data_IF_219841097931
#
_entry.id   IF_219841097931
#
_cell.length_a   1.000
_cell.length_b   1.000
_cell.length_c   1.000
_cell.angle_alpha   90.00
_cell.angle_beta   90.00
_cell.angle_gamma   90.00
#
_symmetry.space_group_name_H-M   'P 1'
#
loop_
_entity.id
_entity.type
_entity.pdbx_description
1 polymer ?
#
# COMPACT_ATOMS: atom_id res chain seq x y z
N UNK A 1 -37.31 -51.92 44.97
CA UNK A 1 -37.71 -51.42 43.54
C UNK A 1 -36.69 -50.52 43.35
N UNK A 2 -35.99 -49.96 43.05
CA UNK A 2 -35.02 -49.34 42.19
C UNK A 2 -35.55 -48.00 41.11
N UNK A 3 -35.94 -46.50 41.58
CA UNK A 3 -36.22 -45.80 40.40
C UNK A 3 -34.94 -44.54 41.03
N UNK A 4 -34.99 -44.06 39.64
CA UNK A 4 -33.87 -42.84 39.36
C UNK A 4 -32.47 -43.06 38.72
N UNK A 5 -32.10 -42.51 37.48
CA UNK A 5 -32.56 -41.68 36.94
C UNK A 5 -31.51 -41.60 35.54
N UNK A 6 -31.79 -41.04 34.36
CA UNK A 6 -31.65 -41.02 33.00
C UNK A 6 -30.15 -40.29 33.26
N UNK A 7 -29.68 -40.86 32.09
CA UNK A 7 -28.54 -40.38 31.30
C UNK A 7 -28.59 -40.24 29.44
N UNK A 8 -28.74 -39.55 29.21
CA UNK A 8 -29.05 -39.00 28.02
C UNK A 8 -27.32 -38.85 28.02
N UNK A 9 -26.50 -39.95 26.88
CA UNK A 9 -25.08 -39.50 26.43
C UNK A 9 -25.42 -38.14 25.47
N UNK A 10 -24.65 -37.18 25.91
CA UNK A 10 -24.14 -35.69 25.11
C UNK A 10 -22.71 -36.03 24.42
N UNK A 11 -22.90 -36.74 23.07
CA UNK A 11 -21.68 -36.64 22.32
C UNK A 11 -21.52 -35.65 21.97
N UNK A 12 -20.65 -35.04 22.58
CA UNK A 12 -19.69 -33.76 22.03
C UNK A 12 -19.59 -33.94 20.89
N UNK A 13 -19.51 -33.55 19.45
CA UNK A 13 -19.08 -33.03 18.16
C UNK A 13 -17.84 -32.86 18.74
N UNK A 14 -16.75 -32.92 18.35
CA UNK A 14 -15.54 -32.79 18.29
C UNK A 14 -15.70 -32.38 17.13
N UNK A 15 -15.34 -30.69 16.57
CA UNK A 15 -15.09 -30.04 15.63
C UNK A 15 -13.40 -29.93 15.90
N UNK A 16 -12.85 -30.74 14.12
CA UNK A 16 -11.43 -30.72 14.33
C UNK A 16 -10.64 -28.84 14.63
N UNK A 17 -9.64 -28.83 15.22
CA UNK A 17 -9.07 -27.67 14.96
C UNK A 17 -9.08 -27.20 13.55
N UNK A 18 -8.82 -25.77 13.63
CA UNK A 18 -9.02 -25.44 12.27
C UNK A 18 -7.29 -25.33 11.61
N UNK A 19 -6.61 -25.86 10.87
CA UNK A 19 -5.50 -26.00 10.75
C UNK A 19 -5.18 -24.80 9.48
N UNK A 20 -5.29 -23.34 9.54
CA UNK A 20 -4.95 -22.69 9.14
C UNK A 20 -3.59 -22.72 7.98
N UNK A 21 -2.38 -23.23 8.70
CA UNK A 21 -1.40 -23.70 7.90
C UNK A 21 -1.13 -24.26 7.08
N UNK A 22 -1.85 -25.48 7.11
CA UNK A 22 -2.03 -26.72 5.92
C UNK A 22 -2.80 -26.40 5.18
N UNK A 23 -3.95 -25.31 4.95
CA UNK A 23 -4.78 -24.53 4.03
C UNK A 23 -4.01 -24.11 3.38
N UNK A 24 -3.07 -22.59 3.92
CA UNK A 24 -2.41 -21.75 3.45
C UNK A 24 -1.26 -22.62 2.09
N UNK A 25 -0.78 -23.54 3.02
CA UNK A 25 -0.06 -24.69 2.09
C UNK A 25 -0.11 -25.10 0.88
N UNK A 26 -1.56 -25.49 1.14
CA UNK A 26 -2.49 -26.73 -0.28
C UNK A 26 -2.64 -25.05 -0.95
N UNK A 27 -2.87 -23.84 -0.40
CA UNK A 27 -3.73 -23.06 -1.66
C UNK A 27 -1.90 -22.57 -2.40
N UNK A 28 -1.00 -22.47 -1.58
CA UNK A 28 0.21 -21.79 -2.25
C UNK A 28 0.52 -22.61 -3.23
N UNK A 29 0.16 -24.06 -2.92
CA UNK A 29 0.73 -25.32 -3.59
C UNK A 29 0.10 -25.46 -4.84
N UNK A 30 -0.92 -25.04 -4.82
CA UNK A 30 -1.85 -24.55 -6.47
C UNK A 30 -1.25 -24.49 -7.36
N UNK A 31 -0.63 -23.23 -6.79
CA UNK A 31 -0.28 -21.92 -7.38
C UNK A 31 -1.59 -20.99 -8.87
N UNK A 32 -2.41 -21.06 -8.20
CA UNK A 32 -3.60 -20.85 -9.06
C UNK A 32 -4.20 -19.31 -8.80
N UNK A 33 -3.23 -19.13 -7.42
CA UNK A 33 -4.06 -17.77 -6.97
C UNK A 33 -5.36 -17.38 -6.60
N UNK A 34 -5.64 -16.29 -6.21
CA UNK A 34 -7.20 -16.38 -5.60
C UNK A 34 -8.09 -16.46 -6.70
N UNK A 35 -7.85 -15.87 -8.08
CA UNK A 35 -8.47 -15.78 -9.23
C UNK A 35 -8.82 -17.55 -10.12
N UNK A 36 -7.60 -18.44 -9.58
CA UNK A 36 -8.33 -19.62 -9.65
C UNK A 36 -9.17 -20.23 -8.55
N UNK A 37 -9.08 -19.59 -7.73
CA UNK A 37 -10.55 -20.06 -6.87
C UNK A 37 -11.90 -19.72 -7.47
N UNK A 38 -11.96 -18.53 -7.89
CA UNK A 38 -13.22 -17.42 -8.82
C UNK A 38 -13.48 -18.47 -10.15
N UNK A 39 -12.51 -18.59 -11.01
CA UNK A 39 -12.88 -19.41 -12.14
C UNK A 39 -12.62 -21.05 -11.88
N UNK A 40 -12.57 -21.76 -10.87
CA UNK A 40 -13.41 -22.77 -10.23
C UNK A 40 -14.92 -22.73 -9.69
N UNK A 41 -15.45 -21.43 -9.74
CA UNK A 41 -16.65 -21.45 -9.47
C UNK A 41 -17.02 -21.56 -8.04
N UNK A 42 -15.97 -20.95 -7.20
CA UNK A 42 -16.20 -21.00 -5.54
C UNK A 42 -17.43 -20.16 -4.88
N UNK A 43 -18.28 -20.62 -4.00
CA UNK A 43 -19.40 -19.41 -4.06
C UNK A 43 -18.72 -19.28 -2.12
N UNK A 44 -18.36 -19.94 -1.56
CA UNK A 44 -17.88 -19.54 -0.14
C UNK A 44 -16.21 -19.13 -0.39
N UNK A 45 -16.01 -18.31 0.40
CA UNK A 45 -14.36 -18.06 0.71
C UNK A 45 -13.56 -19.16 1.43
N UNK A 46 -12.33 -19.85 1.11
CA UNK A 46 -11.46 -20.46 1.62
C UNK A 46 -11.53 -19.72 3.29
N UNK A 47 -11.52 -20.56 4.69
CA UNK A 47 -11.36 -19.70 5.91
C UNK A 47 -9.88 -19.30 6.29
N UNK A 48 -8.51 -19.43 5.31
CA UNK A 48 -7.73 -18.21 5.03
C UNK A 48 -7.88 -17.12 5.19
N UNK A 49 -9.46 -17.35 4.03
CA UNK A 49 -9.33 -15.09 3.72
C UNK A 49 -10.46 -14.43 4.77
N UNK A 50 -10.91 -15.39 5.83
CA UNK A 50 -12.11 -14.59 6.89
C UNK A 50 -11.38 -13.96 7.80
N UNK A 51 -11.37 -13.07 7.38
CA UNK A 51 -10.34 -11.95 8.79
C UNK A 51 -11.79 -11.95 9.60
N UNK A 52 -10.92 -11.80 10.92
CA UNK A 52 -11.89 -11.73 12.19
C UNK A 52 -12.98 -10.97 12.80
N UNK A 53 -14.08 -10.90 13.21
CA UNK A 53 -15.11 -9.83 13.08
C UNK A 53 -14.51 -8.70 13.96
N UNK A 54 -13.62 -8.10 14.99
CA UNK A 54 -13.18 -7.40 15.11
C UNK A 54 -12.39 -6.22 14.43
N UNK A 55 -11.84 -6.90 13.25
CA UNK A 55 -11.61 -5.90 12.37
C UNK A 55 -12.52 -5.57 11.36
N UNK A 56 -13.75 -5.87 11.21
CA UNK A 56 -14.84 -5.67 10.29
C UNK A 56 -15.95 -4.90 10.71
N UNK A 57 -15.78 -4.78 12.07
CA UNK A 57 -16.87 -3.91 13.31
C UNK A 57 -16.29 -2.18 12.79
N UNK A 58 -15.51 -1.90 12.08
CA UNK A 58 -15.04 -0.42 11.85
C UNK A 58 -15.65 -0.01 10.42
N UNK A 59 -16.15 -1.25 9.93
CA UNK A 59 -16.31 -1.54 8.63
C UNK A 59 -18.57 -0.92 8.77
N UNK A 60 -18.62 -1.12 9.01
CA UNK A 60 -20.81 -1.54 8.99
C UNK A 60 -21.19 0.55 9.72
N UNK A 61 -20.49 1.06 10.46
CA UNK A 61 -20.83 2.05 11.30
C UNK A 61 -20.74 3.30 10.45
N UNK A 62 -19.75 3.12 8.79
CA UNK A 62 -19.28 4.70 7.96
C UNK A 62 -20.25 4.81 7.36
N UNK A 63 -21.76 4.24 6.86
CA UNK A 63 -22.64 4.13 5.92
C UNK A 63 -23.57 5.07 6.02
N UNK A 64 -23.45 6.10 6.52
CA UNK A 64 -24.30 7.59 6.85
C UNK A 64 -23.69 8.53 7.59
N UNK A 65 -22.41 8.89 7.48
CA UNK A 65 -21.67 10.14 7.79
C UNK A 65 -20.98 10.72 6.72
N UNK A 66 -21.68 12.08 6.33
CA UNK A 66 -21.01 12.72 5.15
C UNK A 66 -19.73 13.63 5.54
N UNK A 67 -18.44 12.51 5.69
CA UNK A 67 -17.16 13.08 5.84
C UNK A 67 -17.26 13.79 4.42
N UNK A 68 -16.87 15.40 4.64
CA UNK A 68 -16.67 16.49 3.75
C UNK A 68 -15.30 16.68 3.75
N UNK A 69 -14.51 15.20 4.04
CA UNK A 69 -13.08 15.21 3.36
C UNK A 69 -12.78 14.58 2.54
N UNK A 70 -12.21 15.45 1.21
CA UNK A 70 -12.22 14.11 0.18
C UNK A 70 -10.28 14.55 0.26
N UNK A 71 -9.65 13.35 -0.26
CA UNK A 71 -8.11 13.33 -0.97
C UNK A 71 -7.60 14.28 -1.65
N UNK A 72 -6.61 15.60 -1.56
CA UNK A 72 -6.66 16.14 -1.84
C UNK A 72 -6.19 16.26 -2.85
N UNK A 73 -6.09 16.70 -4.33
CA UNK A 73 -5.90 16.66 -5.66
C UNK A 73 -4.99 17.64 -5.94
N UNK A 74 -4.43 17.66 -6.72
CA UNK A 74 -2.97 18.83 -6.85
C UNK A 74 -2.30 18.39 -8.56
N UNK A 75 -2.43 19.78 -9.30
CA UNK A 75 -2.42 19.37 -10.26
C UNK A 75 -0.93 19.90 -10.61
N UNK A 76 0.10 19.10 -11.33
CA UNK A 76 1.18 19.28 -11.39
C UNK A 76 1.88 20.02 -12.91
N UNK A 77 0.54 20.51 -13.31
CA UNK A 77 1.15 21.01 -14.78
C UNK A 77 2.01 22.55 -14.14
N UNK A 78 2.99 22.66 -15.16
CA UNK A 78 3.51 24.09 -15.04
C UNK A 78 4.60 23.80 -14.01
N UNK A 79 4.83 22.62 -13.59
CA UNK A 79 5.99 21.88 -12.07
C UNK A 79 7.74 22.36 -12.41
N UNK A 80 7.88 22.44 -14.14
CA UNK A 80 8.72 22.73 -14.68
C UNK A 80 8.72 24.13 -15.28
N UNK A 81 7.61 25.44 -14.88
CA UNK A 81 7.64 26.71 -15.11
C UNK A 81 8.41 27.35 -14.05
N UNK A 82 8.04 28.47 -14.26
CA UNK A 82 7.82 29.56 -13.28
C UNK A 82 8.29 28.99 -11.80
N UNK A 83 9.65 30.56 -10.99
CA UNK A 83 9.34 29.51 -9.81
C UNK A 83 8.54 30.28 -8.98
N UNK A 84 7.31 30.81 -9.43
CA UNK A 84 6.27 30.95 -8.70
C UNK A 84 5.31 30.11 -8.95
N UNK A 85 4.72 29.39 -9.93
CA UNK A 85 4.39 28.51 -10.05
C UNK A 85 4.83 27.10 -9.50
N UNK A 86 6.08 26.54 -9.53
CA UNK A 86 6.54 25.67 -9.01
C UNK A 86 6.29 25.97 -7.44
N UNK A 87 6.56 26.95 -6.77
CA UNK A 87 6.45 27.30 -5.28
C UNK A 87 4.99 26.79 -4.87
N UNK A 88 4.01 27.16 -5.69
CA UNK A 88 3.17 27.11 -5.62
C UNK A 88 2.27 25.05 -5.42
N UNK A 89 3.00 24.75 -6.54
CA UNK A 89 2.80 23.41 -6.11
C UNK A 89 3.49 22.27 -4.97
N UNK A 90 4.52 23.21 -4.94
CA UNK A 90 5.21 22.43 -3.47
C UNK A 90 4.67 22.76 -2.27
N UNK A 91 3.84 24.33 -2.18
CA UNK A 91 3.00 24.54 -1.08
C UNK A 91 1.88 23.27 -1.00
N UNK A 92 1.41 22.71 -2.22
CA UNK A 92 -0.16 22.22 -2.26
C UNK A 92 0.60 20.66 -1.70
N UNK A 93 1.92 20.29 -2.24
CA UNK A 93 2.26 18.94 -1.76
C UNK A 93 2.54 18.83 -0.41
N UNK A 94 3.47 19.97 0.06
CA UNK A 94 4.04 20.28 1.58
C UNK A 94 2.63 19.56 2.67
N UNK A 95 1.76 20.39 2.02
CA UNK A 95 -0.17 20.51 2.87
C UNK A 95 -0.43 19.26 3.19
N UNK A 96 -0.70 18.89 1.74
CA UNK A 96 -1.04 17.37 1.01
C UNK A 96 -0.43 16.12 2.19
N UNK A 97 0.97 16.25 2.63
CA UNK A 97 1.55 15.26 2.90
C UNK A 97 1.89 15.37 4.50
N UNK A 98 1.43 16.58 5.18
CA UNK A 98 1.58 16.96 6.68
C UNK A 98 0.01 16.86 6.93
N UNK A 99 -1.05 17.39 6.07
CA UNK A 99 -2.40 16.82 6.72
C UNK A 99 -3.07 15.60 6.53
N UNK A 100 -2.49 14.62 4.85
CA UNK A 100 -3.11 13.50 4.76
C UNK A 100 -2.14 12.31 4.68
N UNK A 101 -0.78 12.80 4.19
CA UNK A 101 0.12 11.87 3.87
C UNK A 101 -0.10 10.90 2.43
N UNK A 102 -1.23 11.95 1.46
CA UNK A 102 -1.60 11.13 0.59
C UNK A 102 -2.11 12.46 -0.22
N UNK A 103 -1.87 12.48 -1.61
CA UNK A 103 -2.79 13.09 -2.18
C UNK A 103 -2.75 12.11 -3.69
N UNK A 104 -3.63 12.84 -5.10
CA UNK A 104 -3.84 12.36 -6.47
C UNK A 104 -3.14 13.57 -6.80
N UNK A 105 -2.32 13.19 -7.98
CA UNK A 105 -1.58 13.73 -8.63
C UNK A 105 -2.70 13.93 -10.22
N UNK A 106 -2.18 14.98 -10.89
CA UNK A 106 -2.88 14.90 -12.13
C UNK A 106 -1.78 15.76 -13.05
N UNK A 107 -1.79 15.81 -14.43
CA UNK A 107 -1.02 16.46 -15.67
C UNK A 107 0.66 16.07 -15.23
N UNK A 108 0.77 14.83 -14.82
CA UNK A 108 1.78 14.65 -13.89
C UNK A 108 3.22 14.16 -15.04
N UNK A 109 2.27 14.54 -16.66
CA UNK A 109 3.45 14.12 -17.83
C UNK A 109 3.32 12.53 -18.18
N UNK A 110 3.06 11.79 -17.80
CA UNK A 110 2.66 10.15 -18.42
C UNK A 110 1.88 10.30 -18.78
N UNK A 111 1.82 9.69 -20.05
CA UNK A 111 1.15 9.65 -21.29
C UNK A 111 -0.45 8.81 -20.70
N UNK A 112 -1.08 9.08 -20.94
CA UNK A 112 -3.11 8.62 -20.72
C UNK A 112 -2.62 6.85 -21.41
N UNK A 113 -2.31 6.61 -23.05
CA UNK A 113 -2.00 5.46 -23.26
C UNK A 113 -1.30 4.37 -22.29
N UNK A 114 0.15 4.82 -21.87
CA UNK A 114 1.03 3.86 -20.97
C UNK A 114 0.35 3.74 -20.04
N UNK A 115 -0.20 4.22 -18.91
CA UNK A 115 -1.23 4.15 -18.03
C UNK A 115 -2.44 2.96 -18.07
N UNK A 116 -3.05 2.70 -19.29
CA UNK A 116 -3.92 2.41 -20.19
C UNK A 116 -3.47 0.91 -20.11
N UNK A 117 -2.02 1.06 -21.23
CA UNK A 117 -1.76 0.14 -21.63
C UNK A 117 -1.29 -1.01 -20.50
N UNK A 118 -1.06 -0.39 -19.24
CA UNK A 118 -0.43 -1.24 -18.00
C UNK A 118 -1.43 -1.65 -17.47
N UNK A 119 -2.91 -0.89 -16.86
CA UNK A 119 -3.47 -1.56 -16.35
C UNK A 119 -3.76 -2.69 -17.20
N UNK A 120 -4.69 -3.23 -18.60
CA UNK A 120 -4.42 -3.93 -19.14
C UNK A 120 -3.55 -4.63 -19.50
N UNK A 121 -1.86 -4.54 -19.49
CA UNK A 121 -1.49 -5.60 -19.28
C UNK A 121 -1.25 -6.31 -18.25
N UNK A 122 -1.72 -5.64 -16.82
CA UNK A 122 -1.79 -6.61 -15.63
C UNK A 122 -3.13 -7.64 -15.78
N UNK A 123 -4.44 -6.94 -16.23
CA UNK A 123 -5.69 -7.37 -16.47
C UNK A 123 -4.97 -8.68 -17.22
N UNK A 124 -4.84 -8.61 -18.87
CA UNK A 124 -4.35 -9.51 -19.74
C UNK A 124 -3.27 -10.56 -19.06
N UNK A 125 -2.43 -10.21 -18.20
CA UNK A 125 -1.57 -11.50 -17.85
C UNK A 125 -2.70 -12.28 -16.94
N UNK A 126 -3.35 -11.68 -15.41
CA UNK A 126 -3.71 -12.30 -14.73
C UNK A 126 -4.97 -13.48 -15.48
N UNK A 127 -6.03 -12.75 -16.02
CA UNK A 127 -6.94 -13.29 -16.99
C UNK A 127 -6.46 -14.76 -17.94
N UNK A 128 -4.84 -14.70 -17.88
CA UNK A 128 -4.75 -15.70 -18.72
C UNK A 128 -4.86 -16.88 -18.28
N UNK A 129 -4.71 -18.85 -18.65
CA UNK A 129 -5.14 -20.08 -18.04
C UNK A 129 -3.95 -20.01 -16.68
N UNK A 130 -4.44 -20.36 -15.71
CA UNK A 130 -3.37 -20.67 -14.50
C UNK A 130 -2.02 -21.69 -15.32
N UNK A 131 -2.20 -22.55 -15.77
CA UNK A 131 -0.86 -23.13 -16.45
C UNK A 131 0.10 -22.28 -17.11
N UNK A 132 -0.38 -21.19 -17.73
CA UNK A 132 0.64 -20.34 -18.54
C UNK A 132 1.12 -19.06 -16.91
N UNK A 133 0.25 -18.50 -15.94
CA UNK A 133 0.55 -17.86 -15.13
C UNK A 133 1.51 -18.84 -14.46
N UNK A 134 1.16 -20.11 -13.84
CA UNK A 134 2.69 -20.84 -13.06
C UNK A 134 3.66 -20.80 -13.51
N UNK A 135 4.25 -20.52 -14.47
CA UNK A 135 5.32 -20.30 -15.21
C UNK A 135 5.83 -19.23 -14.29
N UNK A 136 5.78 -18.40 -14.44
CA UNK A 136 6.11 -16.80 -13.70
C UNK A 136 6.21 -17.08 -12.29
N UNK A 137 4.95 -17.92 -11.38
CA UNK A 137 5.04 -17.97 -10.12
C UNK A 137 6.66 -18.23 -9.67
N UNK A 138 7.10 -17.07 -8.81
CA UNK A 138 8.38 -17.00 -8.65
C UNK A 138 8.35 -16.33 -7.12
N UNK A 139 9.33 -16.69 -5.63
CA UNK A 139 9.86 -16.16 -4.84
C UNK A 139 10.90 -15.06 -5.01
N UNK A 140 11.58 -15.19 -5.94
CA UNK A 140 12.93 -14.56 -6.72
C UNK A 140 12.42 -13.00 -7.14
N UNK A 141 12.66 -12.31 -6.57
CA UNK A 141 12.43 -10.75 -6.53
C UNK A 141 12.96 -10.22 -8.12
N UNK A 142 14.41 -10.41 -8.61
CA UNK A 142 14.79 -10.27 -9.72
C UNK A 142 14.49 -10.53 -10.65
N UNK A 143 13.11 -10.92 -10.94
CA UNK A 143 12.80 -11.16 -12.62
C UNK A 143 12.52 -9.86 -13.77
N UNK A 144 13.19 -9.74 -14.91
CA UNK A 144 13.10 -8.61 -15.09
C UNK A 144 11.33 -8.65 -15.49
N UNK A 145 11.52 -6.94 -15.37
CA UNK A 145 9.98 -6.47 -15.77
C UNK A 145 9.10 -6.75 -17.19
N UNK A 146 8.02 -6.76 -17.17
CA UNK A 146 7.30 -7.07 -18.50
C UNK A 146 6.80 -5.95 -19.18
N UNK A 147 6.92 -4.65 -18.36
CA UNK A 147 5.80 -3.65 -18.68
C UNK A 147 7.37 -2.66 -18.96
N UNK A 148 8.23 -2.40 -19.51
CA UNK A 148 9.26 -1.55 -19.71
C UNK A 148 9.05 0.36 -19.93
N UNK A 149 8.09 0.43 -20.64
CA UNK A 149 7.17 2.07 -21.21
C UNK A 149 6.97 2.33 -19.45
N UNK A 150 6.01 1.88 -18.76
CA UNK A 150 5.42 2.03 -17.99
C UNK A 150 6.57 2.21 -16.80
N UNK A 151 7.27 1.52 -16.41
CA UNK A 151 8.61 1.79 -15.53
C UNK A 151 9.45 2.56 -15.53
N UNK A 152 9.97 2.83 -16.67
CA UNK A 152 10.66 3.99 -17.27
C UNK A 152 9.87 5.15 -16.93
N UNK A 153 8.53 6.00 -17.11
CA UNK A 153 7.71 6.35 -17.28
C UNK A 153 7.52 7.10 -15.38
N UNK A 154 7.02 6.00 -14.67
CA UNK A 154 6.99 5.78 -13.32
C UNK A 154 8.48 6.32 -12.78
N UNK A 155 9.35 5.57 -12.83
CA UNK A 155 11.06 5.94 -12.53
C UNK A 155 11.24 7.51 -12.49
N UNK A 156 11.14 7.81 -13.88
CA UNK A 156 11.59 9.45 -14.46
C UNK A 156 10.35 10.43 -13.05
N UNK A 157 9.34 10.10 -12.88
CA UNK A 157 8.34 10.79 -12.13
C UNK A 157 8.56 11.15 -10.73
N UNK A 158 8.90 9.68 -10.33
CA UNK A 158 9.81 9.39 -8.90
C UNK A 158 10.53 10.41 -8.62
N UNK A 159 11.72 10.38 -9.61
CA UNK A 159 12.82 10.98 -9.30
C UNK A 159 12.62 12.57 -9.19
N UNK A 160 11.59 12.71 -10.42
CA UNK A 160 11.06 14.47 -10.00
C UNK A 160 10.18 14.95 -8.71
N UNK A 161 9.69 14.04 -8.33
CA UNK A 161 9.02 14.06 -7.12
C UNK A 161 10.06 14.40 -5.57
N UNK A 162 11.02 13.01 -5.87
CA UNK A 162 12.02 13.41 -4.85
C UNK A 162 12.34 14.67 -5.05
N UNK A 163 12.39 15.27 -5.79
CA UNK A 163 12.68 16.93 -6.05
C UNK A 163 11.77 17.76 -5.35
N UNK A 164 10.96 17.80 -5.26
CA UNK A 164 9.36 17.75 -4.81
C UNK A 164 8.91 18.16 -3.57
N UNK A 165 9.44 16.88 -2.97
CA UNK A 165 9.53 16.43 -1.63
C UNK A 165 10.62 17.18 -0.62
N UNK A 166 11.95 17.39 -1.53
CA UNK A 166 12.92 18.11 -0.76
C UNK A 166 12.81 19.34 -0.54
N UNK A 167 12.19 20.09 -1.58
CA UNK A 167 11.40 21.37 -1.80
C UNK A 167 10.39 21.44 -0.51
N UNK A 168 9.50 20.66 -0.54
CA UNK A 168 8.84 21.25 0.26
C UNK A 168 9.20 20.37 1.77
N UNK A 169 10.06 19.90 2.08
CA UNK A 169 10.74 19.77 3.07
C UNK A 169 11.95 20.76 3.61
N UNK A 170 11.79 21.71 2.27
CA UNK A 170 12.48 22.71 2.75
C UNK A 170 13.79 23.25 2.66
N UNK A 171 14.40 21.91 1.96
CA UNK A 171 16.01 21.24 1.50
C UNK A 171 16.07 21.56 0.16
N UNK A 172 17.32 21.24 -0.25
CA UNK A 172 17.91 21.70 -1.41
C UNK A 172 17.20 20.19 -2.22
N UNK A 173 16.29 20.74 -3.25
CA UNK A 173 15.96 20.03 -4.50
C UNK A 173 16.68 18.46 -5.19
N UNK A 174 18.03 18.42 -4.76
CA UNK A 174 18.68 16.97 -4.65
C UNK A 174 18.84 16.43 -3.30
N UNK A 175 18.14 17.13 -2.37
CA UNK A 175 18.72 16.77 -1.35
C UNK A 175 18.55 15.39 -1.10
N UNK A 176 17.22 14.50 -1.26
CA UNK A 176 17.05 12.97 -1.10
C UNK A 176 17.41 12.28 -2.31
N UNK A 177 17.74 13.01 -3.34
CA UNK A 177 18.43 11.87 -4.40
C UNK A 177 20.03 11.89 -4.38
N UNK A 178 20.85 12.90 -3.61
CA UNK A 178 22.29 12.88 -2.96
C UNK A 178 22.29 11.71 -1.58
N UNK A 179 21.14 11.41 -1.08
CA UNK A 179 21.06 10.58 0.21
C UNK A 179 20.54 8.87 -0.76
N UNK A 180 20.66 8.89 -1.58
CA UNK A 180 20.49 7.54 -2.91
C UNK A 180 18.76 7.08 -3.06
N UNK A 181 18.16 8.10 -2.09
CA UNK A 181 16.76 7.80 -2.08
C UNK A 181 15.86 7.09 -3.34
N UNK A 182 16.63 7.35 -5.08
CA UNK A 182 15.89 7.49 -5.82
C UNK A 182 16.53 6.07 -6.76
N UNK A 183 17.47 5.50 -5.90
CA UNK A 183 17.88 4.27 -6.49
C UNK A 183 17.27 2.82 -6.71
N UNK A 184 16.35 2.32 -6.09
CA UNK A 184 15.63 1.51 -6.36
C UNK A 184 14.18 1.90 -6.45
N UNK A 185 13.27 0.85 -6.61
CA UNK A 185 12.02 0.69 -6.95
C UNK A 185 11.69 -0.65 -7.12
N UNK A 186 10.04 -0.85 -7.05
CA UNK A 186 9.79 -2.13 -6.70
C UNK A 186 8.44 -2.28 -7.20
N UNK A 187 7.84 -2.93 -7.84
CA UNK A 187 6.68 -2.61 -8.75
C UNK A 187 5.33 -4.09 -8.74
N UNK A 188 4.46 -3.68 -8.10
CA UNK A 188 3.47 -4.53 -8.36
C UNK A 188 1.94 -4.77 -8.92
N UNK A 189 1.71 -5.25 -9.92
CA UNK A 189 0.08 -5.30 -10.46
C UNK A 189 -0.69 -5.98 -9.58
N UNK A 190 -1.70 -5.58 -9.08
CA UNK A 190 -2.27 -6.65 -8.28
C UNK A 190 -3.33 -6.52 -9.25
N UNK A 191 -4.27 -7.59 -8.65
CA UNK A 191 -5.36 -8.15 -9.49
C UNK A 191 -6.51 -8.52 -8.33
N UNK A 192 -7.83 -7.83 -8.55
CA UNK A 192 -8.70 -8.61 -7.12
C UNK A 192 -10.01 -9.10 -7.74
N UNK A 193 -10.38 -10.08 -8.28
CA UNK A 193 -11.31 -10.58 -8.66
C UNK A 193 -12.81 -10.66 -7.69
N UNK A 194 -14.02 -10.58 -8.91
CA UNK A 194 -14.95 -10.34 -7.87
C UNK A 194 -14.90 -11.31 -6.66
N UNK A 195 -15.34 -10.86 -5.66
CA UNK A 195 -15.42 -11.73 -3.95
C UNK A 195 -17.28 -12.57 -4.10
N UNK A 196 -17.36 -13.83 -3.67
CA UNK A 196 -18.72 -14.11 -3.30
C UNK A 196 -19.50 -13.60 -2.01
N UNK A 197 -18.18 -13.47 -0.92
CA UNK A 197 -18.22 -12.94 0.01
C UNK A 197 -17.50 -11.94 0.90
N UNK A 198 -17.56 -10.55 -0.04
CA UNK A 198 -16.89 -9.80 0.28
C UNK A 198 -17.16 -8.75 1.58
N UNK A 199 -17.98 -9.06 2.04
CA UNK A 199 -18.25 -8.95 3.73
C UNK A 199 -17.41 -9.20 5.15
N UNK A 200 -16.70 -10.20 4.76
CA UNK A 200 -15.85 -11.53 5.11
C UNK A 200 -14.04 -11.02 5.09
N UNK A 201 -13.80 -10.58 3.65
CA UNK A 201 -12.55 -10.50 3.83
C UNK A 201 -12.04 -8.89 3.02
N UNK A 202 -10.69 -8.92 2.93
CA UNK A 202 -10.32 -7.44 2.32
C UNK A 202 -9.26 -7.75 1.26
N UNK A 203 -9.25 -7.10 0.37
CA UNK A 203 -8.64 -7.20 -0.63
C UNK A 203 -7.31 -6.96 -0.28
N UNK A 204 -7.02 -5.85 0.84
CA UNK A 204 -5.44 -6.30 1.43
C UNK A 204 -5.87 -5.56 2.42
N UNK A 205 -4.82 -6.27 4.09
CA UNK A 205 -5.24 -5.67 5.00
C UNK A 205 -4.86 -4.82 5.30
N UNK A 206 -5.05 -3.65 6.27
CA UNK A 206 -4.65 -2.75 6.63
C UNK A 206 -3.05 -2.68 7.23
N UNK A 207 -2.51 -1.42 6.39
CA UNK A 207 -1.70 -1.46 6.65
C UNK A 207 -0.40 -0.04 6.14
N UNK A 208 0.97 0.36 6.58
CA UNK A 208 1.41 1.28 6.54
C UNK A 208 2.69 0.39 5.25
N UNK A 209 3.40 1.58 3.93
CA UNK A 209 3.96 1.11 2.89
C UNK A 209 5.48 1.19 3.45
N UNK A 210 6.85 0.63 3.09
CA UNK A 210 8.17 0.26 3.72
C UNK A 210 8.61 1.32 2.87
N UNK A 211 8.47 2.01 2.05
CA UNK A 211 9.60 2.63 1.03
C UNK A 211 9.34 4.12 1.55
N UNK A 212 10.23 4.86 0.37
CA UNK A 212 10.04 6.79 0.76
C UNK A 212 8.62 7.24 0.52
N UNK A 213 7.61 6.92 -0.61
CA UNK A 213 6.95 6.98 -1.05
C UNK A 213 6.15 5.79 -2.26
N UNK A 214 5.42 5.73 -2.79
CA UNK A 214 4.95 4.68 -3.28
C UNK A 214 3.65 5.66 -4.46
N UNK A 215 3.74 5.59 -5.75
CA UNK A 215 2.88 5.98 -7.25
C UNK A 215 1.99 4.89 -7.25
N UNK A 216 1.02 5.04 -7.12
CA UNK A 216 -0.13 3.78 -7.07
C UNK A 216 -1.01 4.29 -8.49
N UNK A 217 -1.15 3.61 -9.19
CA UNK A 217 -2.42 3.29 -10.44
C UNK A 217 -3.71 2.88 -10.70
N UNK A 218 -4.14 3.41 -10.15
CA UNK A 218 -5.93 2.83 -10.10
C UNK A 218 -6.35 2.42 -11.63
N UNK A 219 -7.44 1.48 -11.35
CA UNK A 219 -8.44 1.83 -12.95
C UNK A 219 -9.50 2.72 -11.68
N UNK A 220 -10.81 2.67 -12.33
CA UNK A 220 -11.88 3.76 -12.51
C UNK A 220 -12.81 2.58 -11.57
N UNK A 221 -12.59 1.98 -10.60
CA UNK A 221 -13.61 0.85 -9.81
C UNK A 221 -13.60 1.37 -8.66
N UNK A 222 -12.68 1.68 -8.64
CA UNK A 222 -12.04 2.46 -6.86
C UNK A 222 -11.38 1.21 -5.46
N UNK A 223 -11.75 1.21 -4.29
CA UNK A 223 -11.94 0.14 -3.39
C UNK A 223 -10.78 0.70 -2.30
N UNK A 224 -10.12 1.56 -3.14
CA UNK A 224 -8.72 1.97 -1.89
C UNK A 224 -9.27 2.89 -0.95
N UNK A 225 -9.09 2.58 0.31
CA UNK A 225 -9.90 3.22 1.66
C UNK A 225 -8.45 3.66 2.14
N UNK A 226 -8.28 4.86 2.74
CA UNK A 226 -7.03 5.34 3.46
C UNK A 226 -7.75 5.52 5.19
N UNK A 227 -7.19 5.68 6.09
CA UNK A 227 -7.49 5.80 7.71
C UNK A 227 -6.82 7.28 7.51
N UNK A 228 -7.85 8.64 8.19
CA UNK A 228 -7.73 9.81 7.86
C UNK A 228 -9.12 10.05 9.84
N UNK A 229 -7.52 10.64 10.30
CA UNK A 229 -8.81 11.19 11.66
C UNK A 229 -9.00 10.28 12.37
N UNK A 230 -8.70 8.91 12.32
CA UNK A 230 -9.64 7.41 13.16
C UNK A 230 -10.80 7.23 12.31
N UNK A 231 -10.92 7.45 10.71
CA UNK A 231 -11.76 7.52 9.78
C UNK A 231 -11.67 6.90 8.76
N UNK A 232 -12.31 5.85 8.04
CA UNK A 232 -11.88 5.27 6.52
C UNK A 232 -12.09 6.24 5.56
N UNK A 233 -11.72 6.70 4.81
CA UNK A 233 -11.99 7.63 3.35
C UNK A 233 -11.75 6.73 2.52
N UNK A 234 -12.70 7.19 1.84
CA UNK A 234 -12.89 6.40 -0.24
C UNK A 234 -11.99 7.34 -0.51
N UNK A 235 -10.90 6.61 -1.83
CA UNK A 235 -9.99 7.70 -2.39
C UNK A 235 -10.87 7.35 -3.79
N UNK A 236 -11.70 7.91 -3.84
CA UNK A 236 -12.27 7.89 -5.37
C UNK A 236 -11.25 8.31 -6.85
N UNK A 237 -11.32 7.53 -7.52
CA UNK A 237 -10.14 7.81 -8.85
C UNK A 237 -10.54 8.89 -9.58
N UNK A 238 -9.54 9.37 -10.03
CA UNK A 238 -9.81 10.60 -10.88
C UNK A 238 -8.78 10.70 -12.34
N UNK A 239 -9.61 10.68 -13.21
CA UNK A 239 -9.18 10.25 -15.06
C UNK A 239 -7.77 10.47 -14.93
N UNK A 240 -6.94 10.28 -14.95
CA UNK A 240 -5.58 10.46 -16.14
C UNK A 240 -4.61 10.80 -14.16
N UNK A 241 -5.26 10.41 -12.77
CA UNK A 241 -4.50 10.77 -11.64
C UNK A 241 -3.65 9.76 -11.95
N UNK A 242 -2.49 9.82 -10.55
CA UNK A 242 -2.11 8.96 -9.57
C UNK A 242 -2.26 9.28 -8.01
N UNK A 243 -2.52 8.39 -7.30
CA UNK A 243 -2.34 8.70 -6.07
C UNK A 243 -0.73 8.34 -5.81
N UNK A 244 -0.37 9.57 -4.85
CA UNK A 244 0.47 9.17 -4.16
C UNK A 244 0.36 9.43 -2.63
N UNK A 245 1.62 8.19 -2.12
CA UNK A 245 1.42 8.02 -0.30
C UNK A 245 2.75 8.17 -0.30
N UNK A 246 2.72 8.82 1.43
CA UNK A 246 4.38 9.08 1.89
C UNK A 246 4.42 7.35 3.18
N UNK A 247 5.59 7.04 2.57
CA UNK A 247 5.38 5.67 3.21
C UNK A 247 6.92 5.61 4.30
N UNK A 248 7.05 4.62 5.31
CA UNK A 248 7.67 4.54 6.61
C UNK A 248 9.07 5.36 6.29
N UNK A 249 9.60 5.55 5.17
CA UNK A 249 11.66 5.77 5.22
C UNK A 249 11.12 6.99 4.94
N UNK A 250 10.49 7.86 4.49
CA UNK A 250 10.21 9.13 4.62
C UNK A 250 10.17 9.81 5.87
N UNK A 251 8.69 8.82 6.51
CA UNK A 251 8.51 9.43 7.81
C UNK A 251 9.18 9.17 8.70
N UNK A 252 10.14 7.96 8.79
CA UNK A 252 11.64 8.12 9.44
C UNK A 252 12.74 9.41 9.54
N UNK A 253 12.58 9.61 8.29
CA UNK A 253 13.68 10.42 8.63
C UNK A 253 13.61 11.41 9.10
N UNK A 254 14.71 12.73 9.83
CA UNK A 254 14.67 13.99 10.76
C UNK A 254 13.37 14.88 10.13
N UNK A 255 13.37 15.55 9.12
CA UNK A 255 12.22 16.20 8.86
C UNK A 255 10.80 15.99 9.20
N UNK A 256 10.28 14.65 9.61
CA UNK A 256 8.87 14.34 10.31
C UNK A 256 7.75 14.89 9.86
N UNK A 257 7.38 14.03 8.28
CA UNK A 257 6.52 14.28 7.76
C UNK A 257 5.51 13.19 8.13
N UNK A 258 4.84 13.40 9.35
CA UNK A 258 3.91 12.46 10.41
C UNK A 258 2.79 12.08 9.74
N UNK A 259 2.41 11.23 8.62
CA UNK A 259 0.97 10.90 8.62
C UNK A 259 0.79 9.20 8.64
N UNK A 260 0.68 8.74 10.13
CA UNK A 260 0.22 7.37 10.40
C UNK A 260 -0.82 7.29 9.07
N UNK A 261 -0.92 6.05 8.39
CA UNK A 261 -1.34 6.01 7.29
C UNK A 261 -1.46 4.43 7.32
N UNK A 262 -2.95 3.98 7.28
CA UNK A 262 -3.23 2.61 7.51
C UNK A 262 -3.97 2.61 5.70
N UNK A 263 -3.69 1.40 4.92
CA UNK A 263 -4.79 1.79 3.64
C UNK A 263 -5.19 0.66 3.37
N UNK A 264 -6.30 -0.12 2.97
CA UNK A 264 -6.85 -1.00 2.51
C UNK A 264 -7.53 -1.12 1.41
N UNK A 265 -8.08 -2.50 0.76
CA UNK A 265 -8.84 -2.56 -0.58
C UNK A 265 -10.44 -2.68 0.26
N UNK A 266 -10.98 -2.28 -0.19
CA UNK A 266 -12.62 -2.57 0.62
C UNK A 266 -13.59 -2.45 -0.68
N UNK A 267 -14.39 -3.79 -0.40
CA UNK A 267 -15.57 -3.81 -1.17
C UNK A 267 -15.54 -4.53 -2.69
N UNK A 268 -15.66 -5.59 -2.95
CA UNK A 268 -14.79 -6.45 -4.27
C UNK A 268 -16.28 -6.61 -4.71
N UNK A 269 -17.04 -5.78 -5.38
CA UNK A 269 -17.80 -5.45 -6.76
C UNK A 269 -17.70 -4.20 -7.65
N UNK A 270 -17.35 -4.30 -8.56
CA UNK A 270 -16.37 -4.98 -9.59
C UNK A 270 -15.32 -5.33 -9.51
N UNK A 271 -14.27 -6.17 -9.97
CA UNK A 271 -13.22 -6.25 -10.55
C UNK A 271 -12.36 -5.44 -9.95
N UNK A 272 -11.31 -4.88 -9.59
CA UNK A 272 -10.44 -3.87 -9.72
C UNK A 272 -8.62 -4.20 -10.25
N UNK A 273 -7.76 -3.34 -10.27
CA UNK A 273 -6.48 -3.63 -11.20
C UNK A 273 -6.24 -2.42 -10.18
N UNK A 274 -5.00 -2.57 -9.95
CA UNK A 274 -3.97 -1.43 -8.95
C UNK A 274 -2.27 -1.86 -9.00
N UNK A 275 -1.83 -0.66 -9.77
CA UNK A 275 -0.08 -0.90 -9.70
C UNK A 275 0.38 -0.26 -8.72
N UNK A 276 1.32 -0.90 -8.01
CA UNK A 276 1.52 0.00 -6.85
C UNK A 276 2.92 -0.07 -7.18
N UNK A 277 3.97 1.39 -7.21
CA UNK A 277 5.48 1.67 -7.42
C UNK A 277 5.83 1.89 -6.71
N UNK A 278 6.39 1.23 -5.38
CA UNK A 278 7.23 2.11 -3.91
C UNK A 278 8.55 2.17 -4.44
N UNK A 279 9.18 3.10 -4.26
CA UNK A 279 9.94 4.10 -4.49
C UNK A 279 11.00 3.73 -3.05
N UNK A 280 12.17 3.17 -3.24
CA UNK A 280 12.71 2.32 -1.55
C UNK A 280 14.33 2.24 -1.42
N UNK A 281 14.83 3.05 -2.20
CA UNK A 281 16.13 3.19 -2.28
C UNK A 281 17.00 2.20 -2.04
N UNK A 282 18.81 2.22 -2.60
CA UNK A 282 19.61 0.99 -3.07
C UNK A 282 19.33 -0.14 -1.46
N UNK A 283 19.88 -1.43 -1.52
CA UNK A 283 19.70 -2.16 -0.58
C UNK A 283 20.72 -2.97 -0.08
N UNK A 284 21.86 -2.15 0.05
CA UNK A 284 22.81 -2.85 0.99
C UNK A 284 23.94 -1.86 1.22
N UNK A 285 24.19 -0.91 0.70
CA UNK A 285 25.06 0.58 1.27
C UNK A 285 25.08 1.98 1.49
N UNK A 286 23.08 2.08 1.45
CA UNK A 286 22.43 3.40 1.55
C UNK A 286 22.96 3.57 3.46
N UNK A 287 24.00 3.86 3.58
CA UNK A 287 24.76 4.74 4.82
C UNK A 287 23.68 6.00 4.92
N UNK A 288 22.94 6.04 6.40
CA UNK A 288 22.51 7.19 6.78
C UNK A 288 23.65 8.35 6.50
N UNK A 289 23.76 8.79 5.17
CA UNK A 289 24.18 9.97 4.98
C UNK A 289 24.04 10.86 6.52
N UNK A 290 24.24 10.99 7.30
CA UNK A 290 24.17 12.24 8.52
C UNK A 290 23.19 13.51 8.35
N UNK A 291 21.88 13.22 9.37
CA UNK A 291 21.08 14.62 9.18
C UNK A 291 22.51 15.82 9.31
N UNK A 292 22.04 16.51 8.18
CA UNK A 292 22.89 18.11 8.05
C UNK A 292 21.62 18.61 9.31
N UNK A 293 22.32 19.08 10.68
CA UNK A 293 21.58 19.75 11.78
C UNK A 293 20.82 20.75 11.36
N UNK A 294 20.72 21.70 10.36
CA UNK A 294 20.07 23.15 10.34
C UNK A 294 18.72 22.70 9.82
N UNK A 295 18.10 22.93 11.00
CA UNK A 295 16.37 23.53 11.03
C UNK A 295 15.37 22.19 11.49
N UNK A 296 15.88 21.51 12.88
CA UNK A 296 14.90 21.36 13.49
C UNK A 296 13.38 22.23 13.66
N UNK A 297 12.32 22.24 13.26
CA UNK A 297 11.08 22.89 14.29
C UNK A 297 11.23 22.04 15.57
N UNK A 298 11.38 23.52 16.69
CA UNK A 298 11.64 22.91 17.92
C UNK A 298 9.82 22.17 18.32
N UNK A 299 9.20 21.46 17.30
CA UNK A 299 7.98 20.68 17.89
C UNK A 299 8.24 19.31 17.85
N UNK A 300 8.95 18.67 17.24
CA UNK A 300 9.39 17.19 17.27
C UNK A 300 10.04 16.33 18.31
N UNK A 301 8.79 15.76 18.91
CA UNK A 301 8.30 14.81 20.16
C UNK A 301 9.02 13.54 20.13
N UNK A 302 9.83 13.21 18.89
CA UNK A 302 9.70 11.86 18.82
C UNK A 302 11.44 11.45 18.49
N UNK A 303 12.37 10.93 18.91
CA UNK A 303 13.27 10.86 18.61
C UNK A 303 14.26 9.21 18.67
N UNK A 304 14.44 8.94 17.08
CA UNK A 304 13.96 7.42 16.90
C UNK A 304 15.49 7.09 16.90
N UNK A 305 15.51 5.84 17.06
CA UNK A 305 17.04 5.19 16.64
C UNK A 305 17.65 5.52 15.17
N UNK A 306 18.95 5.49 15.34
CA UNK A 306 19.79 5.16 13.79
C UNK A 306 19.33 3.98 13.40
N UNK A 307 19.07 3.90 11.79
CA UNK A 307 18.67 2.50 11.43
C UNK A 307 19.02 2.48 9.95
N UNK A 308 19.39 0.97 9.67
CA UNK A 308 19.64 0.72 8.08
C UNK A 308 18.51 0.56 7.63
N UNK A 309 18.43 1.21 6.08
CA UNK A 309 17.14 0.46 5.22
C UNK A 309 17.28 -0.72 5.15
N UNK A 310 17.98 -1.76 5.15
CA UNK A 310 18.26 -3.37 5.84
C UNK A 310 17.71 -3.47 6.83
N UNK A 311 18.16 -3.03 7.74
CA UNK A 311 17.42 -3.68 9.15
C UNK A 311 15.99 -3.34 9.41
N UNK A 312 15.07 -2.01 8.77
CA UNK A 312 14.35 -1.76 8.30
C UNK A 312 13.28 -3.20 7.58
N UNK A 313 13.80 -3.24 6.59
CA UNK A 313 13.17 -4.21 5.38
C UNK A 313 13.09 -5.35 6.29
N UNK A 314 14.26 -6.07 6.79
CA UNK A 314 14.16 -6.88 7.29
C UNK A 314 13.12 -7.19 8.45
N UNK A 315 12.99 -6.21 9.64
CA UNK A 315 11.90 -6.02 10.46
C UNK A 315 10.32 -5.85 9.82
N UNK A 316 10.19 -5.04 8.49
CA UNK A 316 9.32 -5.05 8.17
C UNK A 316 8.75 -6.48 7.71
N UNK A 317 9.33 -6.93 7.06
CA UNK A 317 8.68 -8.72 6.32
C UNK A 317 8.92 -9.45 7.67
N UNK A 318 9.60 -9.21 9.06
CA UNK A 318 9.29 -10.65 9.39
C UNK A 318 8.21 -10.46 10.31
N UNK A 319 7.68 -8.56 11.03
CA UNK A 319 6.11 -8.35 11.41
C UNK A 319 5.00 -8.87 10.45
N UNK A 320 5.15 -8.61 9.43
CA UNK A 320 4.03 -8.63 8.47
C UNK A 320 3.23 -7.93 8.56
N UNK A 321 1.97 -7.60 7.86
CA UNK A 321 0.84 -6.67 7.65
C UNK A 321 -0.18 -6.94 8.86
N UNK A 322 -0.22 -6.64 10.36
CA UNK A 322 -0.84 -6.75 11.43
C UNK A 322 -1.31 -5.57 12.29
N UNK A 323 -1.21 -4.00 11.14
CA UNK A 323 -2.17 -2.82 11.23
C UNK A 323 -1.15 -1.94 12.18
N UNK A 324 -0.02 -2.39 13.03
CA UNK A 324 0.33 -1.82 13.50
C UNK A 324 1.89 -1.04 12.34
N UNK A 325 1.58 0.49 13.25
CA UNK A 325 3.00 1.08 13.14
C UNK A 325 4.23 0.04 12.93
N UNK A 326 5.10 0.37 11.73
CA UNK A 326 6.70 -0.86 12.28
C UNK A 326 7.40 0.52 12.92
N UNK A 327 7.17 1.61 13.15
CA UNK A 327 8.23 2.83 12.97
C UNK A 327 8.11 2.84 14.52
N UNK A 328 7.18 2.62 15.28
CA UNK A 328 7.07 2.31 16.89
C UNK A 328 8.02 1.53 17.13
N UNK A 329 9.42 0.59 16.30
CA UNK A 329 10.28 -0.42 17.03
C UNK A 329 11.69 -0.08 17.29
N UNK A 330 11.60 1.32 15.98
CA UNK A 330 12.28 2.16 15.99
C UNK A 330 12.21 3.62 16.92
N UNK A 331 11.63 3.64 17.33
CA UNK A 331 11.09 5.10 18.75
C UNK A 331 12.17 5.29 19.57
N UNK A 332 13.09 6.17 20.32
CA UNK A 332 13.87 6.35 21.50
C UNK A 332 13.03 5.47 22.51
N UNK A 333 12.70 4.88 23.55
CA UNK A 333 11.86 5.25 24.81
C UNK A 333 12.52 6.39 25.70
N UNK A 334 11.58 7.30 26.01
CA UNK A 334 11.90 8.24 26.77
C UNK A 334 12.82 7.99 27.95
#
# INVERSE_FOLDING_TARGET
MVVKSNGEELEEQFQPVYDRKSELKAFDDSKSGVKGLIDAGVTKIPHIFIEEKNQLHEISILDDVPSVSSVPIIDFEGIDGGPAQRGEIIKKVRDACEKWGFFQMVNHGIPARVMDDMIEGVRRFHEQDAEAKKRFYSRDVKRPDILIEYSEQVMRLGIALFEVLSEALGLNPNHLKDMDCAEGSFMMGHYYPACPEPDLTLGTSKHTDSGFFTVLLQDQMGGLQILHEDQWVDVRPSPGALVVNIADLLQASPYNMMVYLSFRFGYVFPRFEVIVTKLIGDSEEAHHKRPVQKHQPQSASAKRRETTVKEFRVHYHKKGLDGTSKLSHFKLCK
#
